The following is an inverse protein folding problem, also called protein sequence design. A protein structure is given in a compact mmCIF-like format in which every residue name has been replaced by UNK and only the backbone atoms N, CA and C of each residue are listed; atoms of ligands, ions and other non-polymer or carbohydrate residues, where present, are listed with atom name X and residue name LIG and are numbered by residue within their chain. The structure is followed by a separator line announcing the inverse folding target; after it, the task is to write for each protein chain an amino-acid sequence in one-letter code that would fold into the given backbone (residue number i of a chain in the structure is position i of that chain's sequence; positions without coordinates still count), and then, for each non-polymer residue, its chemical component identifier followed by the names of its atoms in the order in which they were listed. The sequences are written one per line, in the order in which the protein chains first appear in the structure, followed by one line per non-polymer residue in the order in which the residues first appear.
data_IF_733043213677
#
_entry.id   IF_733043213677
#
_cell.length_a   1.000
_cell.length_b   1.000
_cell.length_c   1.000
_cell.angle_alpha   90.00
_cell.angle_beta   90.00
_cell.angle_gamma   90.00
#
_symmetry.space_group_name_H-M   'P 1'
#
loop_
_entity.id
_entity.type
_entity.pdbx_description
1 polymer ?
#
# COMPACT_ATOMS: atom_id res chain seq x y z
N UNK A 1 1.80 -15.94 -4.66
CA UNK A 1 1.41 -14.50 -4.70
C UNK A 1 1.94 -13.88 -4.02
N UNK A 2 2.22 -12.55 -4.47
CA UNK A 2 2.83 -11.50 -4.21
C UNK A 2 2.27 -10.51 -3.58
N UNK A 3 1.97 -9.61 -2.49
CA UNK A 3 0.59 -9.03 -2.23
C UNK A 3 1.06 -8.37 -1.29
N UNK A 4 1.11 -6.83 -1.55
CA UNK A 4 1.59 -5.68 -0.94
C UNK A 4 0.10 -4.89 -0.20
N UNK A 5 0.61 -4.77 0.52
CA UNK A 5 -0.78 -4.07 2.05
C UNK A 5 -0.09 -2.72 2.36
N UNK A 6 -0.81 -1.73 1.76
CA UNK A 6 -0.99 -0.12 2.71
C UNK A 6 -2.39 -0.01 3.80
N UNK A 7 -1.58 0.46 4.84
CA UNK A 7 -3.13 1.06 5.69
C UNK A 7 -2.27 2.21 5.98
N UNK A 8 -2.91 3.42 5.92
CA UNK A 8 -2.69 4.69 6.01
C UNK A 8 -4.37 5.75 6.76
N UNK A 9 -4.88 4.55 7.65
CA UNK A 9 -6.34 4.83 7.79
C UNK A 9 -6.43 5.47 9.37
N UNK A 10 -5.19 5.35 9.97
CA UNK A 10 -4.99 5.88 10.74
C UNK A 10 -4.16 7.43 11.26
N UNK A 11 -4.78 8.11 11.81
CA UNK A 11 -3.92 9.54 11.78
C UNK A 11 -2.61 9.62 12.14
N UNK A 12 -2.38 8.62 13.25
CA UNK A 12 -1.04 8.80 13.86
C UNK A 12 -0.03 7.00 13.42
N UNK A 13 -0.90 6.46 12.86
CA UNK A 13 0.08 5.10 12.11
C UNK A 13 0.10 5.16 10.31
N UNK A 14 0.90 4.64 9.73
CA UNK A 14 1.29 3.90 8.45
C UNK A 14 1.79 2.54 8.55
N UNK A 15 1.24 1.57 8.27
CA UNK A 15 1.31 0.24 8.27
C UNK A 15 1.65 -0.27 6.71
N UNK A 16 3.06 -0.70 6.05
CA UNK A 16 2.87 -1.31 4.98
C UNK A 16 3.14 -2.95 5.42
N UNK A 17 2.78 -3.74 4.57
CA UNK A 17 3.24 -5.19 4.67
C UNK A 17 3.07 -5.60 3.18
N UNK A 18 3.93 -6.57 3.08
CA UNK A 18 4.61 -7.41 2.13
C UNK A 18 4.51 -8.60 2.04
N UNK A 19 3.69 -9.57 1.27
CA UNK A 19 3.75 -10.99 1.71
C UNK A 19 4.44 -11.85 0.39
N UNK A 20 5.28 -12.55 0.46
CA UNK A 20 6.33 -13.54 -0.13
C UNK A 20 7.00 -14.74 -0.34
N UNK A 21 6.23 -15.23 -0.73
CA UNK A 21 6.74 -16.80 -0.34
C UNK A 21 6.65 -17.07 1.22
N UNK A 22 5.25 -17.42 1.14
CA UNK A 22 5.22 -17.15 2.89
C UNK A 22 5.52 -16.55 3.69
N UNK A 23 6.01 -15.79 3.72
CA UNK A 23 7.13 -14.81 4.68
C UNK A 23 6.65 -13.39 4.28
N UNK A 24 6.31 -12.73 5.71
CA UNK A 24 5.42 -11.55 5.81
C UNK A 24 6.98 -10.87 6.11
N UNK A 25 6.53 -9.34 5.69
CA UNK A 25 7.62 -8.24 5.47
C UNK A 25 6.65 -7.13 6.41
N UNK A 26 7.14 -6.73 7.52
CA UNK A 26 5.90 -5.92 7.75
C UNK A 26 7.01 -4.46 8.70
N UNK A 27 6.52 -3.50 7.80
CA UNK A 27 7.27 -1.85 8.30
C UNK A 27 5.99 -0.69 8.94
N UNK A 28 5.97 -0.36 10.04
CA UNK A 28 4.91 0.58 10.54
C UNK A 28 5.47 2.27 11.00
N UNK A 29 5.33 2.84 10.83
CA UNK A 29 5.53 4.56 11.22
C UNK A 29 4.57 5.10 11.92
N UNK A 30 5.02 5.54 12.99
CA UNK A 30 4.08 6.42 14.12
C UNK A 30 4.53 7.81 14.34
N UNK A 31 3.80 8.79 14.56
CA UNK A 31 3.71 10.01 14.47
C UNK A 31 4.32 10.77 13.40
N UNK A 32 3.65 10.30 12.41
CA UNK A 32 3.93 11.15 10.95
C UNK A 32 2.69 11.90 10.70
N UNK A 33 3.51 13.35 10.21
CA UNK A 33 2.49 14.11 10.07
C UNK A 33 2.16 13.79 8.49
N UNK A 34 3.13 13.49 7.54
CA UNK A 34 3.08 13.39 6.43
C UNK A 34 2.87 12.13 5.61
N UNK A 35 1.59 11.36 5.42
CA UNK A 35 1.71 10.01 5.28
C UNK A 35 2.17 9.85 4.08
N UNK A 36 2.32 10.66 2.62
CA UNK A 36 2.56 10.56 1.68
C UNK A 36 4.36 10.16 1.52
N UNK A 37 5.08 11.13 2.33
CA UNK A 37 6.28 11.00 2.73
C UNK A 37 6.94 10.32 3.28
N UNK A 38 6.23 9.21 4.01
CA UNK A 38 6.13 8.41 4.74
C UNK A 38 6.18 7.48 4.20
N UNK A 39 4.78 6.91 3.60
CA UNK A 39 4.29 5.58 2.61
C UNK A 39 5.06 5.27 1.95
N UNK A 40 5.81 5.81 0.95
CA UNK A 40 6.28 5.36 -0.60
C UNK A 40 7.99 5.22 0.24
N UNK A 41 8.85 5.69 1.22
CA UNK A 41 10.06 4.99 1.43
C UNK A 41 9.45 3.73 2.24
N UNK A 42 8.66 3.41 2.90
CA UNK A 42 8.30 2.12 3.80
C UNK A 42 8.11 1.10 2.61
N UNK A 43 7.56 1.25 1.89
CA UNK A 43 7.21 0.46 0.12
C UNK A 43 8.69 -0.02 -0.39
N UNK A 44 9.33 1.37 -0.64
CA UNK A 44 10.84 0.70 -1.58
C UNK A 44 11.41 -0.28 -0.05
N UNK A 45 11.84 0.09 1.44
CA UNK A 45 12.24 -0.26 1.71
C UNK A 45 11.74 -1.62 2.14
N UNK A 46 10.88 -2.02 1.98
CA UNK A 46 9.99 -3.49 2.53
C UNK A 46 10.09 -4.31 1.31
N UNK A 47 10.00 -3.92 0.28
CA UNK A 47 10.38 -4.72 -1.17
C UNK A 47 11.66 -4.97 -1.16
N UNK A 48 12.81 -3.64 -1.24
CA UNK A 48 14.39 -4.07 -0.86
C UNK A 48 14.72 -5.09 0.06
N UNK A 49 14.36 -5.31 1.12
CA UNK A 49 14.37 -5.96 2.51
C UNK A 49 13.78 -7.32 2.05
N UNK A 50 12.78 -7.72 1.26
CA UNK A 50 12.25 -9.27 0.53
C UNK A 50 13.34 -9.45 -0.50
N UNK A 51 14.26 -9.03 -1.03
CA UNK A 51 14.70 -9.29 -2.33
C UNK A 51 13.97 -9.29 -2.87
N UNK A 52 12.92 -8.47 -3.59
CA UNK A 52 12.10 -8.44 -4.28
C UNK A 52 12.54 -7.15 -4.79
N UNK A 53 11.58 -7.16 -6.44
CA UNK A 53 11.58 -5.95 -7.08
C UNK A 53 9.96 -5.71 -6.92
N UNK A 54 9.19 -3.99 -7.43
CA UNK A 54 8.04 -3.73 -7.44
C UNK A 54 7.46 -4.68 -8.79
N UNK A 55 8.32 -5.43 -9.76
CA UNK A 55 7.71 -6.13 -10.66
C UNK A 55 6.91 -7.02 -10.30
N UNK A 56 7.64 -7.90 -9.15
CA UNK A 56 7.35 -9.12 -8.53
C UNK A 56 6.26 -8.80 -7.51
N UNK A 57 5.45 -7.93 -7.59
CA UNK A 57 4.16 -7.90 -7.00
C UNK A 57 3.43 -8.07 -8.00
N UNK A 58 1.95 -9.29 -7.49
CA UNK A 58 0.73 -9.36 -7.98
C UNK A 58 -0.35 -8.90 -8.10
N UNK A 59 -0.36 -8.50 -6.47
CA UNK A 59 -1.34 -7.57 -6.09
C UNK A 59 -1.33 -6.12 -5.10
N UNK A 60 -1.86 -5.52 -5.17
CA UNK A 60 -1.58 -4.42 -4.35
C UNK A 60 -3.20 -4.39 -3.82
N UNK A 61 -3.35 -4.48 -1.84
CA UNK A 61 -4.41 -4.32 -1.58
C UNK A 61 -4.13 -2.70 -0.73
N UNK A 62 -4.89 -1.90 -0.52
CA UNK A 62 -5.03 -0.97 0.34
C UNK A 62 -6.69 -0.91 1.53
N UNK A 63 -6.41 -0.40 2.55
CA UNK A 63 -7.55 -0.03 3.43
C UNK A 63 -8.16 1.27 2.63
N UNK A 64 -9.58 0.78 2.72
CA UNK A 64 -10.57 1.97 1.94
C UNK A 64 -11.69 2.68 2.79
N UNK A 65 -11.66 2.13 4.16
CA UNK A 65 -12.12 2.90 5.35
C UNK A 65 -12.84 1.83 5.84
N UNK A 66 -13.83 2.75 7.35
CA UNK A 66 -13.27 3.73 7.34
C UNK A 66 -12.05 4.10 8.11
N UNK A 67 -11.92 5.61 8.11
CA UNK A 67 -10.74 6.15 9.12
C UNK A 67 -10.48 7.50 8.62
N UNK A 68 -9.10 8.26 8.68
CA UNK A 68 -8.29 9.13 8.50
C UNK A 68 -8.91 9.79 6.68
N UNK A 69 -9.90 10.56 6.60
CA UNK A 69 -9.72 11.02 5.43
C UNK A 69 -8.38 11.61 4.62
N UNK A 70 -7.57 12.49 5.27
CA UNK A 70 -6.17 12.51 4.38
C UNK A 70 -5.51 10.87 3.90
N UNK A 71 -5.65 10.03 5.07
CA UNK A 71 -4.71 9.12 5.21
C UNK A 71 -5.45 8.33 4.35
N UNK A 72 -6.91 7.89 4.09
CA UNK A 72 -7.44 6.98 3.37
C UNK A 72 -7.19 7.63 1.89
N UNK A 73 -7.09 8.80 1.25
CA UNK A 73 -7.05 9.34 -0.07
C UNK A 73 -5.64 9.16 -0.61
N UNK A 74 -4.58 9.06 0.50
CA UNK A 74 -3.05 9.13 0.25
C UNK A 74 -2.86 7.81 -0.06
N UNK A 75 -3.02 6.98 0.92
CA UNK A 75 -3.28 5.48 0.90
C UNK A 75 -3.74 4.57 -0.47
N UNK A 76 -4.81 4.90 -1.13
CA UNK A 76 -5.43 4.65 -1.99
C UNK A 76 -4.98 5.66 -3.41
N UNK A 77 -4.42 6.70 -3.30
CA UNK A 77 -3.80 7.44 -4.72
C UNK A 77 -2.44 6.59 -4.85
N UNK A 78 -1.81 5.90 -3.74
CA UNK A 78 -0.63 5.44 -3.63
C UNK A 78 -0.66 3.66 -4.47
N UNK A 79 -1.69 3.09 -4.00
CA UNK A 79 -2.71 2.01 -4.08
C UNK A 79 -2.69 2.07 -6.14
N UNK A 80 -3.45 2.88 -5.78
CA UNK A 80 -3.95 3.26 -7.50
C UNK A 80 -2.89 3.17 -8.93
N UNK A 81 -2.12 4.24 -8.03
CA UNK A 81 -0.84 4.81 -8.73
C UNK A 81 0.42 3.68 -8.99
N UNK A 82 0.39 2.61 -8.35
CA UNK A 82 1.44 1.27 -8.37
C UNK A 82 0.50 0.59 -9.47
N UNK A 83 -0.98 0.05 -9.36
CA UNK A 83 -1.60 -0.68 -9.64
C UNK A 83 -1.64 -0.63 -11.43
N UNK A 84 -1.96 0.79 -11.13
CA UNK A 84 -1.73 1.30 -13.08
C UNK A 84 -0.13 1.41 -14.03
N UNK A 85 0.79 1.90 -12.79
CA UNK A 85 2.22 1.85 -13.29
C UNK A 85 2.63 0.25 -13.49
N UNK A 86 2.30 -0.79 -12.30
CA UNK A 86 2.68 -2.09 -12.83
C UNK A 86 1.79 -3.06 -13.36
N UNK A 87 0.76 -2.41 -13.97
CA UNK A 87 -0.61 -3.42 -14.36
C UNK A 87 -0.94 -4.41 -13.53
N UNK A 88 -1.04 -4.09 -12.45
CA UNK A 88 -1.72 -4.86 -11.28
C UNK A 88 -2.91 -4.77 -10.69
N UNK A 89 -3.38 -5.98 -10.18
CA UNK A 89 -4.89 -5.74 -9.53
C UNK A 89 -4.54 -4.67 -8.33
N UNK A 90 -5.38 -4.10 -8.13
CA UNK A 90 -6.12 -3.35 -7.02
C UNK A 90 -7.60 -4.10 -5.81
N UNK A 91 -6.94 -4.44 -4.51
CA UNK A 91 -8.39 -4.72 -3.72
C UNK A 91 -9.10 -6.13 -4.77
N UNK A 92 -8.87 -6.50 -5.57
CA UNK A 92 -8.96 -7.70 -6.24
C UNK A 92 -10.09 -6.95 -8.06
N UNK A 93 -10.00 -6.08 -7.73
CA UNK A 93 -10.26 -5.16 -8.57
C UNK A 93 -9.89 -5.26 -10.29
N UNK A 94 -10.75 -5.71 -11.47
CA UNK A 94 -10.13 -5.05 -13.02
C UNK A 94 -9.27 -4.41 -13.32
N UNK A 95 -8.18 -4.69 -13.94
CA UNK A 95 -7.21 -3.44 -13.96
C UNK A 95 -7.72 -2.32 -15.35
N UNK A 96 -7.18 -1.46 -14.64
CA UNK A 96 -7.84 0.16 -15.09
C UNK A 96 -9.10 0.27 -14.38
N UNK A 97 -9.26 -0.35 -13.60
CA UNK A 97 -9.89 0.50 -12.36
C UNK A 97 -9.47 0.88 -11.10
N UNK A 98 -10.45 1.85 -10.64
CA UNK A 98 -9.28 2.95 -9.49
C UNK A 98 -10.51 1.82 -8.23
N UNK A 99 -9.81 2.38 -7.09
CA UNK A 99 -9.84 2.35 -5.45
C UNK A 99 -10.47 3.56 -5.43
N UNK A 100 -11.53 3.86 -4.15
CA UNK A 100 -12.23 5.08 -4.05
C UNK A 100 -11.94 4.59 -2.48
N UNK A 101 -12.15 6.26 -1.86
CA UNK A 101 -12.59 6.04 0.16
C UNK A 101 -13.65 5.82 0.45
N UNK A 102 -14.45 5.24 0.96
CA UNK A 102 -15.43 4.66 2.03
C UNK A 102 -15.35 5.67 3.15
N UNK A 103 -16.45 6.68 3.51
CA UNK A 103 -16.37 7.41 4.55
C UNK A 103 -17.54 6.90 5.40
#
# INVERSE_FOLDING_TARGET
MNTLFIDTRDNKKIIVRFEKDRKIYKKEAVRSPDKAQVALPLIEKIIKNSKASLRDIDEIKVETGPGSFTGLRVGISIANALSFALGKKVNGKKLGSIEQPQY
#
